data_IF_397480748795
#
_entry.id   IF_397480748795
#
_cell.length_a   1.000
_cell.length_b   1.000
_cell.length_c   1.000
_cell.angle_alpha   90.00
_cell.angle_beta   90.00
_cell.angle_gamma   90.00
#
_symmetry.space_group_name_H-M   'P 1'
#
loop_
_entity.id
_entity.type
_entity.pdbx_description
1 polymer ?
#
# COMPACT_ATOMS: atom_id res chain seq x y z
N UNK A 1 22.00 0.54 22.31
CA UNK A 1 21.71 0.34 21.00
C UNK A 1 20.33 -0.98 20.78
N UNK A 2 20.14 -1.87 21.36
CA UNK A 2 19.13 -2.82 21.19
C UNK A 2 17.77 -2.29 21.77
N UNK A 3 17.54 -0.91 22.01
CA UNK A 3 16.01 -0.60 21.96
C UNK A 3 16.09 0.34 20.50
N UNK A 4 16.77 0.60 20.03
CA UNK A 4 17.36 1.25 18.87
C UNK A 4 17.23 0.13 17.89
N UNK A 5 17.46 -0.89 17.86
CA UNK A 5 17.38 -1.74 16.98
C UNK A 5 15.41 -2.53 16.73
N UNK A 6 15.28 -2.42 17.93
CA UNK A 6 13.90 -2.99 17.95
C UNK A 6 13.34 -1.89 17.32
N UNK A 7 13.33 -0.73 17.58
CA UNK A 7 12.42 0.41 17.44
C UNK A 7 12.53 0.33 15.33
N UNK A 8 13.65 0.25 15.24
CA UNK A 8 13.87 0.05 13.78
C UNK A 8 13.41 -1.03 13.35
N UNK A 9 13.45 -2.01 13.61
CA UNK A 9 12.29 -3.62 13.15
C UNK A 9 10.85 -3.06 13.03
N UNK A 10 10.49 -2.56 14.07
CA UNK A 10 9.23 -1.85 14.33
C UNK A 10 8.78 -1.55 13.44
N UNK A 11 9.35 -0.49 13.39
CA UNK A 11 9.30 1.13 11.68
C UNK A 11 8.95 -0.28 10.56
N UNK A 12 10.00 -1.16 9.78
CA UNK A 12 10.23 -1.95 9.16
C UNK A 12 9.03 -2.54 8.72
N UNK A 13 8.54 -3.42 9.93
CA UNK A 13 7.23 -4.29 9.80
C UNK A 13 6.09 -3.52 9.53
N UNK A 14 5.77 -2.41 10.20
CA UNK A 14 5.03 -1.43 10.11
C UNK A 14 4.51 -0.91 8.70
N UNK A 15 5.55 -1.25 7.82
CA UNK A 15 5.77 -0.36 6.01
C UNK A 15 5.09 -1.80 5.52
N UNK A 16 4.85 -2.89 5.88
CA UNK A 16 4.65 -4.13 5.17
C UNK A 16 5.38 -4.61 3.80
N UNK A 17 6.97 -4.73 3.82
CA UNK A 17 7.24 -5.32 2.87
C UNK A 17 7.36 -5.86 2.14
N UNK A 18 6.63 -6.87 2.35
CA UNK A 18 6.58 -8.01 1.48
C UNK A 18 5.37 -7.68 0.26
N UNK A 19 4.51 -6.63 0.96
CA UNK A 19 3.53 -6.19 0.08
C UNK A 19 3.59 -5.14 -1.07
N UNK A 20 4.98 -4.04 -0.06
CA UNK A 20 5.66 -3.17 -1.15
C UNK A 20 6.46 -3.52 -1.81
N UNK A 21 7.61 -4.86 -1.67
CA UNK A 21 8.09 -5.52 -2.70
C UNK A 21 6.98 -5.82 -3.95
N UNK A 22 6.08 -6.69 -3.79
CA UNK A 22 5.13 -6.95 -4.69
C UNK A 22 4.71 -5.54 -6.11
N UNK A 23 4.31 -4.75 -5.08
CA UNK A 23 3.61 -3.11 -4.90
C UNK A 23 5.34 -2.63 -6.59
N UNK A 24 6.51 -2.65 -5.90
CA UNK A 24 7.65 -2.49 -7.14
C UNK A 24 7.54 -2.94 -7.86
N UNK A 25 7.30 -4.59 -7.78
CA UNK A 25 7.66 -5.62 -9.09
C UNK A 25 6.55 -5.36 -9.78
N UNK A 26 4.95 -5.23 -9.85
CA UNK A 26 3.91 -4.51 -10.66
C UNK A 26 4.58 -3.31 -11.51
N UNK A 27 4.66 -1.81 -10.25
CA UNK A 27 5.24 -0.90 -10.83
C UNK A 27 6.39 -0.89 -12.04
N UNK A 28 7.22 -1.86 -11.85
CA UNK A 28 8.46 -2.16 -13.03
C UNK A 28 7.89 -3.33 -14.11
N UNK A 29 6.74 -3.60 -14.05
CA UNK A 29 6.36 -4.97 -15.22
C UNK A 29 5.84 -4.07 -15.70
N UNK A 30 5.09 -2.71 -15.25
CA UNK A 30 4.44 -1.00 -15.85
C UNK A 30 5.54 -0.40 -16.70
N UNK A 31 6.65 -0.26 -15.96
CA UNK A 31 7.49 0.93 -16.98
C UNK A 31 8.11 -0.35 -18.04
N UNK A 32 8.69 -1.50 -17.53
CA UNK A 32 8.93 -2.22 -19.14
C UNK A 32 8.04 -2.24 -20.18
N UNK A 33 6.92 -2.55 -19.65
CA UNK A 33 5.44 -2.45 -20.85
C UNK A 33 5.65 -1.31 -21.64
N UNK A 34 5.96 -0.44 -20.98
CA UNK A 34 5.36 1.32 -21.32
C UNK A 34 6.26 1.33 -22.19
N UNK A 35 7.29 0.81 -23.21
CA UNK A 35 8.43 1.48 -24.10
C UNK A 35 8.62 0.28 -24.70
N UNK A 36 8.87 0.52 -26.17
CA UNK A 36 9.58 -0.84 -26.79
C UNK A 36 11.13 -0.59 -26.71
N UNK A 37 11.44 0.73 -25.97
CA UNK A 37 12.91 0.51 -25.72
C UNK A 37 13.41 0.78 -24.37
N UNK A 38 14.87 1.36 -24.16
CA UNK A 38 15.37 1.26 -22.91
C UNK A 38 14.79 2.40 -21.98
N UNK A 39 14.04 1.69 -21.14
CA UNK A 39 13.68 2.38 -19.53
C UNK A 39 14.74 3.66 -18.98
N UNK A 40 14.87 4.48 -19.06
CA UNK A 40 16.12 5.46 -18.40
C UNK A 40 16.08 4.94 -16.84
N UNK A 41 16.87 4.82 -16.52
CA UNK A 41 17.91 3.96 -15.43
C UNK A 41 17.45 4.97 -14.48
N UNK A 42 17.48 5.90 -14.16
CA UNK A 42 16.82 7.41 -13.41
C UNK A 42 15.20 6.91 -13.18
N UNK A 43 14.85 6.86 -13.97
CA UNK A 43 13.11 6.71 -13.50
C UNK A 43 12.98 4.78 -12.99
N UNK A 44 13.66 4.44 -13.38
CA UNK A 44 13.59 2.91 -12.81
C UNK A 44 13.67 3.08 -11.33
N UNK A 45 15.16 3.62 -11.14
CA UNK A 45 15.34 3.45 -9.49
C UNK A 45 14.43 4.14 -8.71
N UNK A 46 14.27 5.60 -9.15
CA UNK A 46 14.03 6.53 -8.24
C UNK A 46 12.15 6.64 -8.08
N UNK A 47 11.85 6.24 -9.77
CA UNK A 47 10.38 6.09 -9.41
C UNK A 47 9.92 4.62 -8.94
N UNK A 48 10.24 3.96 -8.46
CA UNK A 48 10.28 2.65 -8.27
C UNK A 48 10.46 2.88 -6.57
N UNK A 49 11.59 3.98 -6.41
CA UNK A 49 12.09 4.44 -4.70
C UNK A 49 10.53 4.94 -4.42
N UNK A 50 10.39 6.28 -4.96
CA UNK A 50 8.97 7.13 -4.92
C UNK A 50 7.87 6.41 -4.29
N UNK A 51 7.43 5.65 -5.68
CA UNK A 51 6.36 4.76 -5.21
C UNK A 51 6.43 3.97 -4.03
N UNK A 52 7.47 3.24 -4.08
CA UNK A 52 7.80 2.33 -2.37
C UNK A 52 7.82 3.29 -1.46
N UNK A 53 8.46 4.49 -1.11
CA UNK A 53 8.28 5.16 0.03
C UNK A 53 6.44 5.75 -0.17
N UNK A 54 5.90 5.80 -0.80
CA UNK A 54 4.54 6.70 -0.83
C UNK A 54 3.72 5.03 -0.25
N UNK A 55 4.03 4.62 -0.70
CA UNK A 55 3.14 2.69 -0.40
C UNK A 55 3.39 2.46 1.09
N UNK A 56 4.79 2.49 1.61
CA UNK A 56 5.20 2.54 3.35
C UNK A 56 4.44 3.17 3.64
N UNK A 57 4.03 4.53 3.61
CA UNK A 57 3.81 5.81 3.92
C UNK A 57 2.41 5.50 4.58
N UNK A 58 1.75 5.05 3.26
CA UNK A 58 -0.05 4.20 3.56
C UNK A 58 -0.14 3.32 4.28
N UNK A 59 0.80 2.51 4.78
CA UNK A 59 0.64 1.08 5.28
C UNK A 59 0.97 2.02 6.58
N UNK A 60 1.59 2.67 6.97
CA UNK A 60 1.75 3.54 8.10
C UNK A 60 0.58 4.15 8.67
N UNK A 61 -0.19 4.53 7.81
CA UNK A 61 -1.51 5.13 7.85
C UNK A 61 -2.53 4.47 8.64
N UNK A 62 -2.41 3.39 7.85
CA UNK A 62 -3.25 2.27 8.25
C UNK A 62 -3.52 1.51 9.34
N UNK A 63 -2.07 1.27 9.67
CA UNK A 63 -2.05 0.73 11.07
C UNK A 63 -2.00 1.76 12.62
N UNK A 64 -2.03 3.22 12.07
CA UNK A 64 -2.29 4.22 13.25
C UNK A 64 -4.11 4.30 13.31
N UNK A 65 -4.52 4.35 12.18
CA UNK A 65 -6.23 4.22 12.09
C UNK A 65 -6.54 2.65 12.61
N UNK A 66 -6.47 1.94 12.52
CA UNK A 66 -6.53 0.67 13.16
C UNK A 66 -6.42 0.15 14.22
N UNK A 67 -5.14 0.87 14.85
CA UNK A 67 -4.41 0.49 16.32
C UNK A 67 -5.81 0.27 17.34
N UNK A 68 -6.71 1.01 17.07
CA UNK A 68 -7.44 0.15 18.46
C UNK A 68 -8.72 -1.01 18.27
N UNK A 69 -8.43 -1.33 16.88
CA UNK A 69 -8.49 -2.48 16.55
C UNK A 69 -8.11 -3.31 16.41
N UNK A 70 -6.89 -3.38 16.47
CA UNK A 70 -5.47 -4.02 16.33
C UNK A 70 -5.00 -5.28 17.59
N UNK A 71 -5.73 -4.14 18.75
CA UNK A 71 -5.32 -4.82 20.04
C UNK A 71 -6.37 -5.60 20.73
N UNK A 72 -7.81 -6.10 19.78
CA UNK A 72 -8.41 -7.32 20.03
C UNK A 72 -8.65 -8.13 19.18
N UNK A 73 -7.58 -8.02 18.40
CA UNK A 73 -7.68 -9.02 17.39
C UNK A 73 -6.14 -9.92 17.14
N UNK A 74 -6.33 -11.22 17.34
CA UNK A 74 -5.07 -12.12 17.99
C UNK A 74 -4.18 -12.11 16.83
N UNK A 75 -5.04 -12.24 15.32
CA UNK A 75 -3.99 -11.94 14.13
C UNK A 75 -3.01 -10.84 14.21
N UNK A 76 -3.39 -9.46 15.11
CA UNK A 76 -2.55 -7.97 14.97
C UNK A 76 -2.43 -7.67 15.85
N UNK A 77 -2.58 -8.42 17.14
CA UNK A 77 -2.38 -7.75 18.71
C UNK A 77 -0.24 -7.52 18.85
N UNK A 78 0.49 -8.75 17.86
CA UNK A 78 1.86 -8.14 17.69
C UNK A 78 2.17 -6.90 16.59
N UNK A 79 1.08 -6.45 16.59
CA UNK A 79 1.65 -5.28 16.17
C UNK A 79 2.38 -4.06 16.26
N UNK A 80 3.17 -3.56 16.20
CA UNK A 80 4.49 -2.58 17.15
C UNK A 80 3.53 -1.39 17.99
N UNK A 81 2.64 -0.94 16.97
CA UNK A 81 1.37 -0.26 18.09
C UNK A 81 0.53 -0.24 18.75
N UNK A 82 -0.57 -1.46 17.56
CA UNK A 82 -0.91 -2.11 19.02
C UNK A 82 -0.41 -2.54 20.70
N UNK A 83 0.83 -2.63 20.16
CA UNK A 83 1.47 -3.01 21.74
C UNK A 83 2.35 -2.20 22.17
N UNK A 84 2.25 -0.48 21.56
CA UNK A 84 2.79 0.26 22.55
C UNK A 84 4.42 0.48 22.19
N UNK A 85 4.88 -0.47 22.00
CA UNK A 85 6.49 0.21 21.14
C UNK A 85 6.47 0.83 20.22
N UNK A 86 5.86 1.50 19.65
CA UNK A 86 5.90 2.83 18.99
C UNK A 86 4.73 3.74 19.08
N UNK A 87 5.05 4.51 19.04
CA UNK A 87 4.29 5.94 19.62
C UNK A 87 3.36 6.57 18.57
N UNK A 88 2.29 6.79 18.58
CA UNK A 88 1.52 7.19 17.58
C UNK A 88 1.90 8.47 16.86
N UNK A 89 2.57 9.34 17.56
CA UNK A 89 2.94 10.84 17.44
C UNK A 89 4.35 10.45 16.67
N UNK A 90 5.06 9.57 16.91
CA UNK A 90 6.12 9.20 16.31
C UNK A 90 5.67 8.29 14.40
N UNK A 91 5.18 7.40 14.63
CA UNK A 91 4.11 7.06 13.53
C UNK A 91 3.79 8.11 12.67
N UNK A 92 3.01 8.84 12.87
CA UNK A 92 2.46 10.41 12.03
C UNK A 92 4.14 11.00 11.65
N UNK A 93 4.40 11.03 11.98
CA UNK A 93 5.94 11.85 11.75
C UNK A 93 6.76 10.93 10.88
N UNK A 94 6.84 9.72 10.77
CA UNK A 94 7.74 8.97 10.35
C UNK A 94 6.73 8.88 8.77
N UNK A 95 4.97 8.44 8.76
CA UNK A 95 4.28 8.44 7.53
C UNK A 95 4.44 9.67 6.77
N UNK A 96 4.13 11.16 7.30
CA UNK A 96 4.58 12.61 6.91
C UNK A 96 5.77 12.40 6.07
N UNK A 97 6.84 12.27 6.83
CA UNK A 97 8.31 12.27 6.63
C UNK A 97 8.50 11.20 4.70
N UNK A 98 8.12 10.25 5.31
CA UNK A 98 8.89 9.03 4.07
C UNK A 98 7.46 9.40 3.30
N UNK A 99 6.10 9.62 3.07
CA UNK A 99 5.24 9.96 2.27
C UNK A 99 5.62 11.37 1.35
N UNK A 100 6.04 12.45 1.75
CA UNK A 100 6.43 13.66 1.72
C UNK A 100 7.82 13.33 0.42
N UNK A 101 8.75 12.81 1.45
CA UNK A 101 10.00 12.34 0.36
C UNK A 101 10.00 11.34 -0.61
N UNK A 102 8.61 10.62 -0.59
CA UNK A 102 8.36 9.91 -1.67
C UNK A 102 7.95 10.72 -2.75
N UNK A 103 6.91 11.67 -2.40
CA UNK A 103 6.14 12.59 -3.66
C UNK A 103 7.60 13.85 -3.96
N UNK A 104 8.61 13.87 -3.27
CA UNK A 104 9.59 14.63 -3.72
C UNK A 104 10.46 14.25 -4.99
N UNK A 105 10.49 12.57 -4.44
CA UNK A 105 11.48 12.24 -5.33
C UNK A 105 10.83 11.82 -6.68
N UNK A 106 9.51 11.57 -6.71
CA UNK A 106 8.30 11.51 -7.77
C UNK A 106 8.47 13.02 -9.11
N UNK A 107 8.21 13.96 -8.14
CA UNK A 107 8.25 14.80 -9.02
C UNK A 107 9.62 15.50 -9.48
N UNK A 108 10.70 15.21 -8.64
CA UNK A 108 11.96 15.40 -9.61
C UNK A 108 12.57 14.86 -10.66
N UNK A 109 12.23 13.51 -10.15
CA UNK A 109 12.65 12.01 -10.93
C UNK A 109 11.79 11.50 -12.00
N UNK A 110 10.64 11.80 -11.70
CA UNK A 110 9.88 11.08 -12.74
C UNK A 110 9.20 12.74 -13.56
N UNK A 111 7.60 12.87 -13.19
CA UNK A 111 6.48 13.76 -13.93
C UNK A 111 5.43 14.01 -13.06
N UNK A 112 4.99 14.84 -13.18
CA UNK A 112 3.61 15.31 -12.06
C UNK A 112 2.52 14.68 -11.80
N UNK A 113 2.09 14.05 -13.14
CA UNK A 113 1.09 13.17 -13.30
C UNK A 113 1.04 11.74 -12.29
N UNK A 114 2.36 11.14 -12.36
CA UNK A 114 3.30 9.93 -11.79
C UNK A 114 2.58 10.47 -10.03
N UNK A 115 3.25 11.51 -9.82
CA UNK A 115 3.20 12.39 -8.29
C UNK A 115 1.49 12.28 -7.78
N UNK A 116 0.64 13.09 -8.69
CA UNK A 116 -0.63 13.04 -8.36
C UNK A 116 -1.18 11.95 -8.38
N UNK A 117 -1.19 10.56 -9.28
CA UNK A 117 -1.93 9.57 -9.46
C UNK A 117 -1.10 8.94 -7.96
N UNK A 118 0.03 8.93 -7.60
CA UNK A 118 0.66 8.25 -6.43
C UNK A 118 0.02 8.84 -4.90
N UNK A 119 -0.16 9.94 -5.03
CA UNK A 119 -1.19 10.56 -4.12
C UNK A 119 -2.28 10.12 -3.98
N UNK A 120 -3.48 10.38 -4.88
CA UNK A 120 -4.55 9.97 -5.28
C UNK A 120 -4.44 8.67 -4.29
N UNK A 121 -3.68 7.44 -4.76
CA UNK A 121 -3.60 6.12 -4.40
C UNK A 121 -3.44 6.18 -2.93
N UNK A 122 -2.81 7.16 -2.60
CA UNK A 122 -1.98 7.20 -0.97
C UNK A 122 -3.40 7.30 -0.25
N UNK A 123 -4.13 8.78 -0.40
CA UNK A 123 -5.01 8.88 0.11
C UNK A 123 -6.21 8.37 -0.14
N UNK A 124 -6.81 7.67 -1.29
CA UNK A 124 -7.70 6.46 -1.41
C UNK A 124 -7.33 5.18 -0.69
N UNK A 125 -6.24 4.94 -0.31
CA UNK A 125 -6.13 3.60 0.44
C UNK A 125 -6.09 4.48 2.31
N UNK A 126 -5.27 4.68 2.46
CA UNK A 126 -5.35 5.67 4.05
C UNK A 126 -6.45 6.28 4.08
N UNK A 127 -7.09 6.92 3.78
CA UNK A 127 -8.54 7.71 4.33
C UNK A 127 -9.46 6.78 3.72
N UNK A 128 -9.81 6.78 2.46
CA UNK A 128 -11.26 6.60 1.73
C UNK A 128 -11.46 4.63 1.80
N UNK A 129 -9.97 4.23 1.90
CA UNK A 129 -10.82 2.90 2.14
C UNK A 129 -10.56 2.61 3.87
N UNK A 130 -9.51 3.22 4.51
CA UNK A 130 -9.22 2.53 5.76
C UNK A 130 -10.06 3.28 6.68
N UNK A 131 -10.80 4.64 6.90
CA UNK A 131 -11.75 5.16 7.70
C UNK A 131 -12.61 5.26 7.16
N UNK A 132 -13.22 4.83 5.79
CA UNK A 132 -14.84 4.74 5.57
C UNK A 132 -15.44 3.63 5.35
N UNK A 133 -14.36 2.67 4.08
CA UNK A 133 -15.00 1.32 3.42
C UNK A 133 -14.97 0.37 4.42
N UNK A 134 -13.61 0.35 4.90
CA UNK A 134 -13.38 -0.74 6.30
C UNK A 134 -14.36 -1.22 6.73
N UNK A 135 -15.19 -0.36 7.10
CA UNK A 135 -16.64 -0.28 7.79
C UNK A 135 -17.96 -0.07 7.56
N UNK A 136 -17.85 0.10 6.33
CA UNK A 136 -19.42 0.68 5.50
C UNK A 136 -19.79 -0.63 4.98
N UNK A 137 -18.86 -1.26 4.51
CA UNK A 137 -19.18 -2.86 3.49
C UNK A 137 -18.63 -3.79 3.51
N UNK A 138 -19.34 -4.95 3.39
CA UNK A 138 -18.59 -6.20 2.90
C UNK A 138 -17.75 -6.22 1.64
N UNK A 139 -18.04 -5.36 0.60
CA UNK A 139 -17.17 -5.75 -0.36
C UNK A 139 -15.53 -4.40 -0.21
N UNK A 140 -15.23 -3.95 1.31
CA UNK A 140 -14.32 -3.18 1.16
C UNK A 140 -13.09 -3.88 0.82
N UNK A 141 -12.72 -5.24 0.70
CA UNK A 141 -11.76 -5.95 0.02
C UNK A 141 -11.83 -5.92 -1.96
N UNK A 142 -13.06 -5.73 -2.36
CA UNK A 142 -13.00 -5.56 -3.65
C UNK A 142 -12.13 -3.89 -4.28
N UNK A 143 -13.27 -2.98 -3.49
CA UNK A 143 -13.11 -1.83 -3.53
C UNK A 143 -11.12 -1.10 -3.29
N UNK A 144 -10.64 -1.86 -2.09
CA UNK A 144 -9.48 -1.86 -1.69
C UNK A 144 -8.66 -2.31 -2.66
N UNK A 145 -8.80 -3.79 -3.23
CA UNK A 145 -8.02 -3.89 -4.28
C UNK A 145 -7.77 -3.19 -5.55
N UNK A 146 -8.52 -1.78 -6.27
CA UNK A 146 -7.93 -0.70 -6.70
C UNK A 146 -7.08 -0.56 -6.15
N UNK A 147 -6.56 0.13 -5.51
CA UNK A 147 -5.07 0.50 -4.98
C UNK A 147 -4.30 -0.29 -5.34
N UNK A 148 -4.11 -1.56 -4.49
CA UNK A 148 -3.41 -2.98 -5.06
C UNK A 148 -2.96 -3.06 -6.10
N UNK A 149 -4.09 -2.68 -7.07
CA UNK A 149 -4.05 -2.77 -8.36
C UNK A 149 -3.27 -1.60 -9.54
N UNK A 150 -3.54 -0.74 -8.40
CA UNK A 150 -2.38 0.86 -9.29
C UNK A 150 -1.09 0.71 -9.76
N UNK A 151 -0.11 0.08 -8.79
CA UNK A 151 1.48 0.72 -9.20
C UNK A 151 1.49 -0.01 -10.73
N UNK A 152 1.32 -0.60 -11.65
CA UNK A 152 1.64 -1.00 -12.94
C UNK A 152 1.66 0.21 -13.85
N UNK A 153 0.06 1.17 -13.35
CA UNK A 153 -0.21 2.36 -14.04
C UNK A 153 0.56 3.27 -13.60
N UNK A 154 0.96 3.55 -12.25
CA UNK A 154 2.09 4.65 -11.60
C UNK A 154 3.42 4.30 -12.44
N UNK A 155 4.00 3.20 -12.98
CA UNK A 155 5.04 2.83 -13.25
C UNK A 155 4.79 3.01 -14.65
N UNK A 156 3.81 2.76 -15.35
CA UNK A 156 3.69 3.04 -17.11
C UNK A 156 3.68 4.76 -17.41
N UNK A 157 2.62 5.89 -16.45
CA UNK A 157 2.92 7.25 -16.35
C UNK A 157 4.21 7.36 -15.64
N UNK A 158 5.36 7.14 -15.47
CA UNK A 158 6.46 7.42 -14.56
C UNK A 158 7.47 7.50 -15.99
N UNK A 159 7.30 6.66 -16.80
CA UNK A 159 8.28 6.56 -17.78
C UNK A 159 7.02 7.55 -19.09
N UNK A 160 6.21 7.51 -19.71
CA UNK A 160 5.35 7.88 -20.72
C UNK A 160 4.87 9.10 -20.28
N UNK A 161 4.50 9.81 -19.08
CA UNK A 161 4.31 10.93 -18.30
C UNK A 161 2.58 11.21 -18.80
N UNK A 162 1.84 9.64 -19.35
CA UNK A 162 0.45 9.86 -20.05
C UNK A 162 -0.44 9.00 -19.44
N UNK A 163 -1.42 8.54 -19.56
CA UNK A 163 -2.53 7.06 -19.38
C UNK A 163 -2.57 6.77 -20.40
N UNK A 164 -2.23 5.60 -20.40
CA UNK A 164 -2.09 4.85 -21.59
C UNK A 164 -3.49 3.59 -21.74
N UNK A 165 -4.23 3.46 -22.78
CA UNK A 165 -5.22 1.84 -22.46
C UNK A 165 -4.70 0.55 -21.87
N UNK A 166 -3.53 0.25 -22.30
CA UNK A 166 -2.84 -0.63 -21.68
C UNK A 166 -2.33 -0.66 -20.60
N UNK A 167 -1.94 0.96 -19.65
CA UNK A 167 -1.65 0.73 -18.11
C UNK A 167 -2.63 0.55 -17.46
N UNK A 168 -4.45 0.92 -17.99
CA UNK A 168 -5.82 0.42 -17.63
C UNK A 168 -6.07 -0.83 -17.81
N UNK A 169 -5.68 -1.56 -18.68
CA UNK A 169 -5.85 -2.89 -18.68
C UNK A 169 -4.75 -3.97 -17.98
N UNK A 170 -3.55 -3.59 -17.41
CA UNK A 170 -3.49 -3.86 -16.91
C UNK A 170 -3.62 -3.88 -14.94
N UNK A 171 -4.38 -2.37 -14.87
CA UNK A 171 -5.35 -2.32 -13.73
C UNK A 171 -5.93 -3.25 -13.39
N UNK A 172 -7.09 -3.27 -14.76
CA UNK A 172 -8.20 -3.98 -14.72
C UNK A 172 -7.55 -5.55 -14.65
N UNK A 173 -6.83 -6.07 -14.90
CA UNK A 173 -6.69 -7.82 -14.82
C UNK A 173 -6.28 -7.90 -13.31
N UNK A 174 -5.08 -7.07 -12.63
CA UNK A 174 -5.20 -7.82 -11.00
C UNK A 174 -6.23 -6.65 -10.73
N UNK A 175 -6.87 -6.16 -11.12
CA UNK A 175 -8.41 -5.75 -10.37
C UNK A 175 -9.53 -6.80 -10.10
N UNK A 176 -9.97 -7.17 -11.08
CA UNK A 176 -10.27 -8.44 -11.92
C UNK A 176 -9.97 -9.94 -10.62
N UNK A 177 -8.28 -9.80 -11.06
CA UNK A 177 -8.24 -11.18 -10.25
C UNK A 177 -8.11 -10.98 -8.92
N UNK A 178 -8.10 -10.45 -8.03
CA UNK A 178 -8.45 -9.78 -6.42
C UNK A 178 -9.47 -10.74 -5.86
N UNK A 179 -10.66 -10.37 -6.39
CA UNK A 179 -11.91 -10.83 -5.79
C UNK A 179 -11.93 -12.40 -5.41
N UNK A 180 -11.91 -13.18 -6.85
CA UNK A 180 -11.88 -14.79 -7.02
C UNK A 180 -10.57 -15.08 -5.98
N UNK A 181 -9.07 -14.56 -5.57
CA UNK A 181 -8.35 -15.13 -5.18
C UNK A 181 -8.57 -14.43 -3.34
N UNK A 182 -9.39 -13.76 -2.86
CA UNK A 182 -9.33 -13.42 -1.68
C UNK A 182 -10.50 -14.40 -1.05
N UNK A 183 -11.74 -14.71 -2.32
CA UNK A 183 -12.99 -15.54 -2.00
C UNK A 183 -12.44 -17.01 -1.78
N UNK A 184 -11.74 -17.46 -2.80
CA UNK A 184 -10.63 -18.73 -2.80
C UNK A 184 -9.91 -19.01 -1.35
N UNK A 185 -9.22 -17.89 -0.84
CA UNK A 185 -8.57 -17.61 0.43
C UNK A 185 -9.26 -17.96 1.70
N UNK A 186 -10.48 -17.03 1.36
CA UNK A 186 -11.51 -17.34 2.44
C UNK A 186 -11.98 -18.37 3.34
N UNK A 187 -12.42 -19.66 1.56
CA UNK A 187 -12.54 -20.68 1.36
C UNK A 187 -12.21 -21.31 2.19
N UNK A 188 -10.65 -21.22 2.08
CA UNK A 188 -9.42 -22.29 2.38
C UNK A 188 -9.09 -22.36 3.52
N UNK A 189 -9.25 -20.50 4.58
CA UNK A 189 -9.32 -20.70 5.55
C UNK A 189 -10.50 -20.30 6.50
N UNK A 190 -11.26 -21.44 6.01
CA UNK A 190 -12.85 -21.49 6.94
C UNK A 190 -12.63 -21.06 8.37
N UNK A 191 -11.51 -22.06 9.22
CA UNK A 191 -11.21 -21.56 10.46
C UNK A 191 -10.84 -20.12 11.16
N UNK A 192 -10.29 -19.58 9.92
CA UNK A 192 -10.06 -18.61 10.91
C UNK A 192 -11.12 -17.38 10.40
N UNK A 193 -11.85 -17.24 9.96
CA UNK A 193 -13.29 -16.25 9.75
C UNK A 193 -14.10 -16.78 10.94
N UNK A 194 -14.18 -17.96 11.32
CA UNK A 194 -15.29 -18.30 12.52
C UNK A 194 -14.69 -18.38 13.16
N UNK A 195 -13.00 -18.08 13.72
CA UNK A 195 -12.27 -17.82 15.10
C UNK A 195 -11.67 -16.60 15.22
N UNK A 196 -11.54 -15.52 14.12
CA UNK A 196 -11.28 -14.18 14.80
C UNK A 196 -12.23 -13.39 14.77
N UNK A 197 -13.12 -12.61 15.61
CA UNK A 197 -14.04 -11.93 15.61
C UNK A 197 -13.89 -10.66 14.36
N UNK A 198 -14.69 -10.67 13.54
CA UNK A 198 -14.49 -9.41 12.46
C UNK A 198 -14.95 -8.04 13.41
N UNK A 199 -13.85 -6.79 13.03
CA UNK A 199 -14.30 -5.68 13.37
C UNK A 199 -15.86 -5.41 13.44
N UNK A 200 -16.32 -6.01 12.60
CA UNK A 200 -18.10 -5.84 12.93
C UNK A 200 -19.22 -6.69 14.19
N UNK A 201 -17.92 -7.34 14.41
CA UNK A 201 -19.15 -8.19 15.44
C UNK A 201 -18.27 -7.67 17.14
N UNK A 202 -17.47 -6.57 16.83
CA UNK A 202 -17.40 -5.78 18.08
C UNK A 202 -18.60 -4.75 18.25
N UNK A 203 -19.39 -4.67 17.48
CA UNK A 203 -20.49 -3.64 17.94
C UNK A 203 -22.05 -4.08 18.27
#
# INVERSE_FOLDING_TARGET
DELRRQRQMCIRDSCKPNVVALMILTSLIGMLLSTDGAVPITVLLFGNLGIALCAGSAAVVNHIVDRHVDDKMARTINRPLAQGRLGPQEAVIFSLTTGSLGMAVLLVFTNVLTAWLTLASLVGYAFVYTMFLKRATPQNIVIGGLAGAAPPLLGWTAVTGEIHYNALLLVLIIFAWTPPHFWALAVHRNCLLYTSPSPRDLH
#
